data_IF_615874841006
#
_entry.id   IF_615874841006
#
_cell.length_a   1.000
_cell.length_b   1.000
_cell.length_c   1.000
_cell.angle_alpha   90.00
_cell.angle_beta   90.00
_cell.angle_gamma   90.00
#
_symmetry.space_group_name_H-M   'P 1'
#
loop_
_entity.id
_entity.type
_entity.pdbx_description
1 polymer ?
#
# COMPACT_ATOMS: atom_id res chain seq x y z
N UNK A 1 -21.42 23.39 -23.95
CA UNK A 1 -21.66 22.96 -22.67
C UNK A 1 -20.46 21.89 -22.24
N UNK A 2 -19.53 21.78 -21.12
CA UNK A 2 -18.71 21.21 -20.86
C UNK A 2 -19.47 19.90 -20.23
N UNK A 3 -19.28 18.66 -20.71
CA UNK A 3 -19.13 17.71 -19.92
C UNK A 3 -18.18 17.11 -19.00
N UNK A 4 -18.86 17.00 -17.68
CA UNK A 4 -17.95 16.57 -16.30
C UNK A 4 -17.94 15.54 -16.31
N UNK A 5 -16.59 14.54 -16.76
CA UNK A 5 -16.52 13.11 -16.65
C UNK A 5 -16.22 13.19 -15.17
N UNK A 6 -17.02 12.81 -14.12
CA UNK A 6 -17.04 12.42 -12.87
C UNK A 6 -15.87 10.68 -12.62
N UNK A 7 -14.66 10.86 -12.68
CA UNK A 7 -13.96 9.39 -12.69
C UNK A 7 -13.48 9.27 -11.04
N UNK A 8 -13.73 8.02 -10.50
CA UNK A 8 -14.02 7.79 -9.24
C UNK A 8 -12.18 7.38 -8.70
N UNK A 9 -11.75 7.92 -8.20
CA UNK A 9 -10.44 7.80 -7.92
C UNK A 9 -10.53 7.01 -6.50
N UNK A 10 -9.40 6.17 -6.35
CA UNK A 10 -8.97 5.19 -4.70
C UNK A 10 -7.29 5.92 -4.06
N UNK A 11 -7.60 5.91 -2.87
CA UNK A 11 -6.22 6.13 -2.10
C UNK A 11 -6.01 5.13 -1.55
N UNK A 12 -4.48 5.17 -2.03
CA UNK A 12 -3.60 4.13 -1.26
C UNK A 12 -2.54 4.97 -0.11
N UNK A 13 -3.01 4.37 1.43
CA UNK A 13 -2.23 4.87 2.26
C UNK A 13 -1.98 3.83 3.15
N UNK A 14 -0.06 4.21 3.38
CA UNK A 14 0.37 3.61 3.85
C UNK A 14 1.07 4.23 5.60
N UNK A 15 0.93 4.04 6.69
CA UNK A 15 1.58 3.95 8.23
C UNK A 15 2.65 3.75 8.65
N UNK A 16 3.51 4.41 9.06
CA UNK A 16 4.70 3.89 9.64
C UNK A 16 4.56 3.73 11.21
N UNK A 17 3.90 2.44 12.02
CA UNK A 17 3.38 2.52 13.56
C UNK A 17 4.22 3.18 14.65
N UNK A 18 5.34 2.98 14.16
CA UNK A 18 6.00 3.53 15.07
C UNK A 18 6.59 4.97 14.95
N UNK A 19 6.78 6.03 13.90
CA UNK A 19 6.76 7.08 13.35
C UNK A 19 5.86 7.84 13.19
N UNK A 20 4.12 7.07 13.08
CA UNK A 20 3.16 7.79 12.22
C UNK A 20 3.79 8.60 10.84
N UNK A 21 4.57 8.35 10.33
CA UNK A 21 4.97 8.72 9.23
C UNK A 21 3.87 8.43 7.72
N UNK A 22 3.08 9.04 7.32
CA UNK A 22 2.48 8.83 6.42
C UNK A 22 2.60 9.09 4.55
N UNK A 23 2.51 8.20 4.09
CA UNK A 23 2.36 8.22 2.48
C UNK A 23 0.87 7.57 2.02
N UNK A 24 0.98 8.55 1.05
CA UNK A 24 -0.77 8.62 0.00
C UNK A 24 -0.23 8.75 -1.35
N UNK A 25 -0.73 7.44 -2.10
CA UNK A 25 -1.21 7.27 -3.37
C UNK A 25 -2.46 7.28 -4.00
N UNK A 26 -2.90 8.50 -5.03
CA UNK A 26 -4.08 8.40 -5.64
C UNK A 26 -3.83 7.29 -6.82
N UNK A 27 -4.92 6.50 -7.51
CA UNK A 27 -4.80 5.21 -7.88
C UNK A 27 -6.43 5.28 -8.58
N UNK A 28 -6.15 4.94 -10.55
CA UNK A 28 -7.44 5.00 -10.94
C UNK A 28 -8.67 3.90 -10.73
N UNK A 29 -7.67 2.71 -10.42
CA UNK A 29 -8.09 1.01 -10.12
C UNK A 29 -7.40 0.26 -8.92
N UNK A 30 -8.32 -0.71 -8.39
CA UNK A 30 -7.79 -1.46 -7.15
C UNK A 30 -6.85 -3.06 -7.88
N UNK A 31 -6.51 -2.64 -8.87
CA UNK A 31 -5.80 -4.18 -9.18
C UNK A 31 -5.05 -4.32 -8.23
N UNK A 32 -4.19 -5.65 -8.22
CA UNK A 32 -3.10 -6.25 -7.41
C UNK A 32 -1.51 -5.40 -8.18
N UNK A 33 -1.62 -5.49 -9.42
CA UNK A 33 -0.43 -4.61 -10.26
C UNK A 33 -0.06 -3.48 -9.13
N UNK A 34 -1.57 -2.41 -8.77
CA UNK A 34 -1.30 -0.99 -9.24
C UNK A 34 -1.23 -0.91 -7.61
N UNK A 35 -1.69 -1.98 -6.59
CA UNK A 35 -1.20 -2.28 -5.61
C UNK A 35 0.42 -2.55 -4.82
N UNK A 36 0.83 -3.18 -5.89
CA UNK A 36 2.32 -3.57 -5.63
C UNK A 36 3.32 -2.44 -5.92
N UNK A 37 2.48 -1.52 -7.21
CA UNK A 37 3.39 -0.58 -7.15
C UNK A 37 3.19 0.35 -6.30
N UNK A 38 2.30 0.91 -5.88
CA UNK A 38 2.35 1.69 -4.56
C UNK A 38 3.12 1.19 -3.42
N UNK A 39 3.39 0.16 -3.44
CA UNK A 39 4.21 -0.52 -2.18
C UNK A 39 5.54 0.06 -2.74
N UNK A 40 5.98 -0.25 -3.92
CA UNK A 40 7.80 -0.06 -4.44
C UNK A 40 8.09 1.42 -4.16
N UNK A 41 6.69 2.45 -4.63
CA UNK A 41 6.82 3.77 -4.50
C UNK A 41 6.93 4.26 -3.06
N UNK A 42 6.18 3.48 -2.01
CA UNK A 42 5.77 3.81 -0.59
C UNK A 42 7.29 3.61 -0.08
N UNK A 43 7.68 2.48 -0.27
CA UNK A 43 9.20 1.79 0.18
C UNK A 43 10.69 2.71 -0.19
N UNK A 44 10.66 3.76 -1.91
CA UNK A 44 11.67 4.48 -1.62
C UNK A 44 11.14 5.96 -1.22
N UNK A 45 10.03 5.93 -0.46
CA UNK A 45 9.97 7.50 0.16
C UNK A 45 10.18 7.03 0.92
N UNK A 46 10.12 5.90 1.88
CA UNK A 46 10.83 6.01 3.66
C UNK A 46 11.95 5.69 3.21
N UNK A 47 12.63 5.53 2.21
CA UNK A 47 14.19 5.06 1.89
C UNK A 47 14.38 3.53 2.62
N UNK A 48 13.34 2.84 2.52
CA UNK A 48 13.84 1.63 3.62
C UNK A 48 12.09 0.51 3.30
N UNK A 49 12.16 -0.84 3.76
CA UNK A 49 11.71 -1.65 3.84
C UNK A 49 11.13 -1.75 4.99
N UNK A 50 9.45 -1.97 5.21
CA UNK A 50 8.77 -1.79 6.90
C UNK A 50 9.36 -3.61 7.32
N UNK A 51 9.51 -4.32 8.33
CA UNK A 51 9.68 -5.42 8.75
C UNK A 51 8.41 -6.38 8.57
N UNK A 52 7.77 -5.54 8.99
CA UNK A 52 5.98 -6.22 9.11
C UNK A 52 5.01 -4.93 8.42
N UNK A 53 4.60 -5.31 7.36
CA UNK A 53 3.21 -4.67 6.88
C UNK A 53 1.91 -5.43 7.31
N UNK A 54 0.83 -4.66 8.02
CA UNK A 54 -0.57 -5.15 8.33
C UNK A 54 -1.65 -4.50 7.31
N UNK A 55 -1.99 -5.69 6.76
CA UNK A 55 -3.64 -5.17 5.56
C UNK A 55 -4.18 -5.05 6.58
N UNK A 56 -5.60 -4.38 6.22
CA UNK A 56 -6.79 -4.56 6.73
C UNK A 56 -7.54 -5.80 5.58
N UNK A 57 -8.59 -6.36 6.54
CA UNK A 57 -9.22 -7.48 5.42
C UNK A 57 -9.64 -7.12 4.10
N UNK A 58 -9.16 -6.53 3.22
CA UNK A 58 -8.79 -6.71 1.94
C UNK A 58 -9.01 -7.72 1.26
N UNK A 59 -10.16 -8.38 0.30
CA UNK A 59 -10.34 -9.45 0.04
C UNK A 59 -9.41 -9.76 -0.83
N UNK A 60 -8.26 -8.85 -1.74
CA UNK A 60 -7.46 -8.80 -2.30
C UNK A 60 -6.16 -9.61 -2.04
N UNK A 61 -6.08 -9.75 -0.81
CA UNK A 61 -4.74 -10.34 0.06
C UNK A 61 -5.29 -11.45 0.69
N UNK A 62 -6.12 -12.35 0.62
CA UNK A 62 -6.27 -13.63 1.18
C UNK A 62 -6.05 -14.85 0.77
N UNK A 63 -5.04 -15.41 1.14
CA UNK A 63 -4.67 -16.76 0.75
C UNK A 63 -4.64 -17.62 1.77
N UNK A 64 -5.00 -17.45 3.30
CA UNK A 64 -5.37 -18.36 3.94
C UNK A 64 -5.47 -17.46 5.60
N UNK A 65 -6.61 -17.51 6.20
CA UNK A 65 -7.10 -17.12 7.23
C UNK A 65 -6.37 -17.13 8.77
N UNK A 66 -5.13 -16.49 8.24
CA UNK A 66 -4.07 -15.93 9.50
C UNK A 66 -3.78 -14.47 9.41
N UNK A 67 -4.77 -13.68 10.34
CA UNK A 67 -4.83 -12.56 10.77
C UNK A 67 -3.24 -11.35 10.45
N UNK A 68 -2.56 -12.05 10.25
CA UNK A 68 -1.06 -11.50 9.78
C UNK A 68 -0.35 -11.75 8.12
N UNK A 69 -0.57 -11.43 7.43
CA UNK A 69 0.10 -12.15 6.08
C UNK A 69 1.33 -11.23 6.41
N UNK A 70 2.58 -11.77 7.22
CA UNK A 70 3.68 -11.13 7.17
C UNK A 70 4.29 -11.63 6.09
N UNK A 71 4.55 -10.77 5.00
CA UNK A 71 5.98 -10.13 3.85
C UNK A 71 7.06 -9.59 4.65
N UNK A 72 7.82 -10.88 5.12
CA UNK A 72 9.02 -10.77 5.92
C UNK A 72 10.16 -10.06 4.59
N UNK A 73 10.31 -9.37 4.36
CA UNK A 73 11.58 -8.66 3.72
C UNK A 73 12.39 -8.28 4.45
N UNK A 74 13.72 -9.24 4.81
CA UNK A 74 14.84 -8.59 5.27
C UNK A 74 15.28 -7.21 5.14
N UNK A 75 15.32 -6.17 5.52
CA UNK A 75 16.01 -4.98 5.36
C UNK A 75 17.81 -5.82 6.04
N UNK A 76 18.22 -5.10 4.48
CA UNK A 76 20.00 -4.81 4.53
C UNK A 76 19.84 -3.18 5.02
N UNK A 77 20.02 -3.12 6.34
CA UNK A 77 20.81 -1.83 6.80
C UNK A 77 21.99 -1.64 6.24
N UNK A 78 21.97 -0.24 6.18
CA UNK A 78 23.80 0.70 6.06
C UNK A 78 23.49 0.60 7.57
#
# INVERSE_FOLDING_TARGET
>A
MYEVHVQKVHEFIMFLSYSRMKYVDFIPDMKLETLMKCHMNTFAYFNGLPEQILYDNMKTVVISQKRVILISLKQKGK
#
